data_IF_366982173348
#
_entry.id   IF_366982173348
#
_cell.length_a   1.000
_cell.length_b   1.000
_cell.length_c   1.000
_cell.angle_alpha   90.00
_cell.angle_beta   90.00
_cell.angle_gamma   90.00
#
_symmetry.space_group_name_H-M   'P 1'
#
loop_
_entity.id
_entity.type
_entity.pdbx_description
1 polymer ?
#
# COMPACT_ATOMS: atom_id res chain seq x y z
N UNK A 1 0.22 -0.02 26.61
CA UNK A 1 0.00 0.49 24.85
C UNK A 1 0.78 1.48 24.47
N UNK A 2 2.36 1.28 24.27
CA UNK A 2 2.72 1.93 22.97
C UNK A 2 2.10 2.91 22.17
N UNK A 3 2.29 4.39 22.56
CA UNK A 3 1.85 5.57 21.78
C UNK A 3 2.04 4.97 20.62
N UNK A 4 1.20 4.93 19.55
CA UNK A 4 1.70 4.44 18.35
C UNK A 4 1.39 6.13 17.27
N UNK A 5 2.59 7.01 16.89
CA UNK A 5 2.79 8.05 16.40
C UNK A 5 2.33 7.69 14.97
N UNK A 6 1.64 8.87 14.34
CA UNK A 6 1.21 9.20 13.04
C UNK A 6 2.62 9.84 12.37
N UNK A 7 3.20 9.17 11.57
CA UNK A 7 4.70 9.16 10.84
C UNK A 7 4.23 9.52 9.64
N UNK A 8 4.91 11.04 9.50
CA UNK A 8 5.37 11.58 8.13
C UNK A 8 6.36 10.96 7.32
N UNK A 9 6.06 10.83 6.05
CA UNK A 9 7.31 10.78 4.85
C UNK A 9 7.88 11.75 4.10
N UNK A 10 8.95 11.34 3.74
CA UNK A 10 9.31 12.38 2.81
C UNK A 10 8.53 12.84 1.73
N UNK A 11 7.51 12.09 1.46
CA UNK A 11 6.67 12.18 -0.57
C UNK A 11 5.19 12.51 0.26
N UNK A 12 5.47 14.19 -0.50
CA UNK A 12 3.60 14.38 0.11
C UNK A 12 2.71 13.91 -0.53
N UNK A 13 2.66 13.43 -1.70
CA UNK A 13 1.78 12.53 -2.21
C UNK A 13 1.53 10.90 -1.54
N UNK A 14 2.01 10.71 -1.18
CA UNK A 14 1.98 9.64 -0.21
C UNK A 14 1.16 10.01 1.45
N UNK A 15 1.88 10.66 1.44
CA UNK A 15 1.00 11.62 2.75
C UNK A 15 0.05 12.22 2.74
N UNK A 16 -0.42 12.44 1.69
CA UNK A 16 -1.71 13.12 1.65
C UNK A 16 -3.19 11.61 1.24
N UNK A 17 -2.25 10.78 0.92
CA UNK A 17 -3.30 9.65 0.79
C UNK A 17 -3.34 8.43 1.67
N UNK A 18 -2.37 8.47 2.68
CA UNK A 18 -2.44 7.39 3.81
C UNK A 18 -1.17 7.62 4.53
N UNK A 19 -2.06 6.60 5.77
CA UNK A 19 -1.88 7.41 6.85
C UNK A 19 -0.42 6.17 7.99
N UNK A 20 0.21 6.36 8.10
CA UNK A 20 1.37 5.56 8.46
C UNK A 20 1.22 5.23 10.40
N UNK A 21 1.04 4.32 10.98
CA UNK A 21 0.80 3.99 11.72
C UNK A 21 2.17 3.13 12.24
N UNK A 22 3.21 2.82 12.82
CA UNK A 22 4.17 2.57 13.61
C UNK A 22 4.56 2.68 15.13
N UNK A 23 5.44 1.80 15.59
CA UNK A 23 5.77 1.97 16.88
C UNK A 23 7.23 3.41 17.13
N UNK A 24 7.74 3.35 15.75
CA UNK A 24 8.52 5.16 15.74
C UNK A 24 8.57 4.96 14.15
N UNK A 25 9.21 5.93 14.15
CA UNK A 25 9.64 6.42 12.58
C UNK A 25 11.10 6.15 11.87
N UNK A 26 11.63 5.57 13.03
CA UNK A 26 12.73 4.59 12.27
C UNK A 26 12.36 3.33 11.85
N UNK A 27 11.21 2.69 12.29
CA UNK A 27 11.13 1.53 12.12
C UNK A 27 9.96 1.54 10.89
N UNK A 28 8.53 2.58 10.62
CA UNK A 28 8.49 2.60 9.32
C UNK A 28 9.36 3.03 8.44
N UNK A 29 10.20 3.94 7.97
CA UNK A 29 11.36 4.76 7.06
C UNK A 29 12.41 3.24 6.98
N UNK A 30 12.28 2.19 7.96
CA UNK A 30 13.54 1.19 7.22
C UNK A 30 12.64 0.62 5.88
N UNK A 31 10.86 0.48 6.06
CA UNK A 31 10.20 -0.02 5.32
C UNK A 31 9.98 0.74 4.03
N UNK A 32 9.31 2.02 4.50
CA UNK A 32 8.53 2.95 3.51
C UNK A 32 10.02 3.82 3.02
N UNK A 33 10.93 3.25 2.20
CA UNK A 33 11.81 3.82 1.47
C UNK A 33 11.68 4.62 -0.06
N UNK A 34 11.96 5.46 -0.14
CA UNK A 34 11.50 6.67 -1.46
C UNK A 34 10.70 5.63 -2.43
N UNK A 35 11.86 4.50 -3.57
CA UNK A 35 10.98 3.91 -4.09
C UNK A 35 9.81 2.71 -3.39
N UNK A 36 9.97 2.59 -2.51
CA UNK A 36 8.37 1.73 -1.93
C UNK A 36 7.73 2.81 -1.62
N UNK A 37 7.51 3.96 -1.04
CA UNK A 37 6.45 5.27 -0.86
C UNK A 37 5.85 4.96 -2.96
N UNK A 38 6.62 6.15 -3.68
CA UNK A 38 6.23 6.06 -4.98
C UNK A 38 5.22 4.61 -5.84
N UNK A 39 6.31 3.32 -5.41
CA UNK A 39 5.49 2.57 -6.01
C UNK A 39 4.12 2.19 -4.95
N UNK A 40 4.19 2.51 -4.12
CA UNK A 40 2.85 2.37 -3.28
C UNK A 40 2.12 3.07 -3.38
N UNK A 41 1.82 5.10 -3.87
CA UNK A 41 1.43 5.54 -4.84
C UNK A 41 0.94 5.55 -6.10
N UNK A 42 1.98 5.02 -7.03
CA UNK A 42 1.61 4.44 -8.61
C UNK A 42 0.30 3.52 -8.09
N UNK A 43 0.61 2.18 -7.43
CA UNK A 43 -0.52 1.55 -7.16
C UNK A 43 -1.46 1.54 -7.03
N UNK A 44 -1.58 2.25 -6.11
CA UNK A 44 -2.88 3.07 -5.54
C UNK A 44 -4.05 4.06 -6.56
N UNK A 45 -3.07 4.78 -7.33
CA UNK A 45 -3.50 5.51 -8.58
C UNK A 45 -4.26 4.67 -9.53
N UNK A 46 -3.62 3.27 -9.71
CA UNK A 46 -4.00 2.29 -10.19
C UNK A 46 -5.19 1.16 -10.21
N UNK A 47 -5.70 1.42 -8.43
CA UNK A 47 -6.83 0.73 -8.25
C UNK A 47 -7.77 1.57 -7.99
N UNK A 48 -9.00 1.73 -7.94
CA UNK A 48 -9.89 2.02 -8.51
C UNK A 48 -10.87 1.90 -6.93
N UNK A 49 -9.91 1.68 -5.96
CA UNK A 49 -10.22 1.10 -4.85
C UNK A 49 -9.39 1.44 -3.58
N UNK A 50 -9.62 1.68 -2.31
CA UNK A 50 -8.57 2.09 -1.24
C UNK A 50 -8.10 0.79 -1.41
N UNK A 51 -6.73 0.99 -0.54
CA UNK A 51 -5.08 0.35 -0.82
C UNK A 51 -4.90 0.53 0.58
N UNK A 52 -5.23 -0.67 1.76
CA UNK A 52 -4.39 -0.93 3.13
C UNK A 52 -3.24 -1.81 3.06
N UNK A 53 -2.24 -1.57 3.76
CA UNK A 53 -0.80 -2.50 3.96
C UNK A 53 -0.20 -2.19 4.96
N UNK A 54 -0.32 -3.68 5.30
CA UNK A 54 0.45 -4.19 7.08
C UNK A 54 1.61 -4.64 6.82
N UNK A 55 2.89 -4.33 7.42
CA UNK A 55 4.09 -5.02 7.54
C UNK A 55 4.04 -5.66 9.44
N UNK A 56 4.49 -7.09 9.33
CA UNK A 56 4.02 -8.19 10.07
C UNK A 56 4.69 -9.48 10.17
N UNK A 57 5.61 -9.67 11.46
CA UNK A 57 6.22 -11.13 11.06
C UNK A 57 7.04 -11.01 9.67
N UNK A 58 7.86 -9.92 9.61
CA UNK A 58 8.80 -10.13 7.83
C UNK A 58 7.81 -10.08 6.61
N UNK A 59 6.62 -10.00 6.67
CA UNK A 59 5.62 -10.29 5.86
C UNK A 59 4.54 -9.28 5.08
N UNK A 60 4.24 -8.84 4.30
CA UNK A 60 3.70 -7.61 3.64
C UNK A 60 2.00 -8.26 3.78
N UNK A 61 1.25 -7.84 4.26
CA UNK A 61 -0.18 -8.04 4.07
C UNK A 61 -0.91 -7.03 3.27
N UNK A 62 -1.89 -7.32 2.24
CA UNK A 62 -2.24 -5.97 1.46
C UNK A 62 -3.43 -6.77 1.15
N UNK A 63 -4.43 -5.60 1.77
CA UNK A 63 -5.80 -5.43 1.49
C UNK A 63 -6.36 -4.53 0.62
N UNK A 64 -7.21 -4.61 0.09
CA UNK A 64 -8.58 -3.92 -1.03
C UNK A 64 -9.92 -3.99 -0.80
N UNK A 65 -10.06 -2.72 -0.42
CA UNK A 65 -11.57 -2.40 -0.05
C UNK A 65 -12.28 -2.77 -1.25
N UNK A 66 -12.92 -3.90 -1.25
CA UNK A 66 -13.95 -3.90 -2.55
C UNK A 66 -15.36 -3.42 -2.05
N UNK A 67 -16.01 -2.20 -2.48
CA UNK A 67 -17.11 -1.89 -2.22
C UNK A 67 -18.16 -2.84 -2.24
N UNK A 68 -19.54 -2.34 -2.31
CA UNK A 68 -20.77 -3.24 -2.67
C UNK A 68 -20.82 -3.11 -4.29
N UNK A 69 -20.66 -4.44 -4.80
CA UNK A 69 -20.91 -4.44 -6.21
C UNK A 69 -21.70 -5.53 -6.62
N UNK A 70 -21.96 -5.90 -7.49
CA UNK A 70 -22.54 -7.36 -8.21
C UNK A 70 -21.24 -8.35 -8.13
N UNK A 71 -21.74 -9.69 -8.34
CA UNK A 71 -20.69 -10.64 -8.85
C UNK A 71 -19.94 -10.31 -9.69
N UNK A 72 -20.32 -9.75 -10.41
CA UNK A 72 -19.84 -9.96 -11.76
C UNK A 72 -18.51 -8.82 -12.16
N UNK A 73 -19.43 -7.58 -11.22
CA UNK A 73 -18.47 -6.58 -10.97
C UNK A 73 -17.13 -6.53 -9.96
N UNK A 74 -17.41 -7.54 -9.26
CA UNK A 74 -16.23 -7.80 -8.00
C UNK A 74 -15.35 -8.42 -8.75
N UNK A 75 -15.82 -9.29 -9.83
CA UNK A 75 -14.90 -10.38 -10.69
C UNK A 75 -14.28 -9.01 -11.18
N UNK A 76 -14.72 -8.52 -12.02
CA UNK A 76 -13.79 -7.73 -13.05
C UNK A 76 -12.33 -6.85 -11.90
N UNK A 77 -13.25 -6.61 -11.21
CA UNK A 77 -12.19 -6.01 -10.29
C UNK A 77 -11.29 -6.36 -9.67
N UNK A 78 -11.43 -8.20 -8.76
CA UNK A 78 -10.37 -8.79 -8.40
C UNK A 78 -9.55 -9.01 -9.78
N UNK A 79 -9.38 -9.04 -10.80
CA UNK A 79 -8.59 -9.22 -12.04
C UNK A 79 -7.83 -7.93 -11.97
N UNK A 80 -8.63 -6.77 -11.98
CA UNK A 80 -7.69 -5.65 -12.09
C UNK A 80 -7.12 -5.50 -10.70
N UNK A 81 -7.42 -6.04 -9.82
CA UNK A 81 -7.16 -5.91 -8.61
C UNK A 81 -5.67 -6.79 -8.23
N UNK A 82 -5.74 -8.41 -8.70
CA UNK A 82 -4.39 -8.60 -9.04
C UNK A 82 -3.79 -8.48 -9.62
N UNK A 83 -4.15 -7.75 -10.92
CA UNK A 83 -2.90 -7.27 -11.88
C UNK A 83 -1.99 -6.05 -10.96
N UNK A 84 -3.09 -4.90 -10.33
CA UNK A 84 -1.93 -4.36 -9.29
C UNK A 84 -1.03 -4.75 -8.52
N UNK A 85 -1.61 -5.91 -8.01
CA UNK A 85 -0.66 -6.16 -7.14
C UNK A 85 0.31 -7.03 -7.42
N UNK A 86 0.20 -7.69 -8.68
CA UNK A 86 1.19 -8.30 -9.61
C UNK A 86 2.46 -7.03 -9.92
N UNK A 87 2.07 -5.45 -10.51
CA UNK A 87 2.73 -4.66 -11.28
C UNK A 87 3.21 -4.17 -9.90
N UNK A 88 2.81 -4.09 -8.59
CA UNK A 88 3.30 -3.33 -7.35
C UNK A 88 4.61 -4.35 -6.92
N UNK A 89 4.24 -5.84 -6.73
CA UNK A 89 5.61 -6.92 -6.56
C UNK A 89 6.80 -6.35 -7.64
N UNK A 90 6.61 -6.13 -8.82
CA UNK A 90 7.42 -6.01 -9.72
C UNK A 90 8.26 -4.63 -9.65
N UNK A 91 7.61 -3.72 -9.47
CA UNK A 91 7.87 -2.16 -8.99
C UNK A 91 8.83 -2.64 -7.63
N UNK A 92 8.60 -3.73 -6.69
CA UNK A 92 9.29 -3.22 -5.54
C UNK A 92 10.38 -4.48 -5.31
N UNK A 93 10.15 -5.42 -6.51
CA UNK A 93 11.24 -6.46 -6.34
C UNK A 93 12.70 -6.66 -7.60
N UNK A 94 11.92 -5.91 -8.73
CA UNK A 94 12.06 -6.12 -10.14
C UNK A 94 13.35 -5.15 -10.86
N UNK A 95 13.61 -3.71 -9.92
CA UNK A 95 13.93 -2.67 -10.61
C UNK A 95 15.79 -2.88 -9.96
N UNK A 96 16.10 -3.98 -10.98
CA UNK A 96 17.48 -4.36 -10.92
C UNK A 96 17.79 -3.16 -12.89
#
# INVERSE_FOLDING_TARGET
PKSSETIQTELDAFNQKFTVIAPSPTAALRILTPPVLEGIVLASGKLGCPLYLSFREGKLYVALGCGDATLSEQRQRVIGEIKAMLDLVDTLYLKN
#
